data_IF_638277296863
#
_entry.id   IF_638277296863
#
_cell.length_a   1.000
_cell.length_b   1.000
_cell.length_c   1.000
_cell.angle_alpha   90.00
_cell.angle_beta   90.00
_cell.angle_gamma   90.00
#
_symmetry.space_group_name_H-M   'P 1'
#
loop_
_entity.id
_entity.type
_entity.pdbx_description
1 polymer ?
#
# COMPACT_ATOMS: atom_id res chain seq x y z
N UNK A 1 12.22 10.92 -13.20
CA UNK A 1 11.05 12.00 -11.82
C UNK A 1 12.10 13.07 -12.41
N UNK A 2 11.60 14.41 -13.12
CA UNK A 2 11.81 15.56 -13.59
C UNK A 2 10.66 16.48 -12.73
N UNK A 3 10.98 15.93 -11.16
CA UNK A 3 10.29 17.54 -10.34
C UNK A 3 10.93 16.76 -8.94
N UNK A 4 11.63 16.39 -8.22
CA UNK A 4 12.49 16.30 -7.30
C UNK A 4 12.47 17.85 -6.38
N UNK A 5 12.53 18.74 -7.55
CA UNK A 5 12.28 20.45 -6.24
C UNK A 5 11.03 20.80 -6.25
N UNK A 6 10.12 19.95 -7.04
CA UNK A 6 8.21 19.97 -6.30
C UNK A 6 8.23 19.09 -4.81
N UNK A 7 7.96 17.94 -4.53
CA UNK A 7 8.46 17.42 -3.82
C UNK A 7 9.22 17.83 -2.13
N UNK A 8 9.98 18.25 -2.80
CA UNK A 8 10.82 19.22 -1.36
C UNK A 8 10.46 20.18 -1.10
N UNK A 9 9.80 20.78 -2.39
CA UNK A 9 9.00 22.35 -1.66
C UNK A 9 8.00 22.26 -0.70
N UNK A 10 7.24 21.14 -1.25
CA UNK A 10 6.22 20.32 -0.05
C UNK A 10 6.32 19.96 0.84
N UNK A 11 7.59 19.20 0.85
CA UNK A 11 7.98 19.05 2.29
C UNK A 11 8.54 20.19 3.03
N UNK A 12 9.51 20.97 2.54
CA UNK A 12 10.38 22.61 3.55
C UNK A 12 8.43 23.17 3.37
N UNK A 13 7.50 23.39 3.04
CA UNK A 13 6.47 24.19 3.31
C UNK A 13 5.41 23.27 3.95
N UNK A 14 5.33 22.23 4.47
CA UNK A 14 4.25 21.24 4.82
C UNK A 14 3.57 22.12 5.81
N UNK A 15 4.10 22.79 6.76
CA UNK A 15 3.58 23.51 8.05
C UNK A 15 2.13 24.31 7.30
N UNK A 16 2.73 25.54 6.53
CA UNK A 16 1.82 25.80 5.41
C UNK A 16 0.89 25.01 4.99
N UNK A 17 0.98 24.17 4.35
CA UNK A 17 -0.18 23.08 3.41
C UNK A 17 -0.67 22.16 4.43
N UNK A 18 -0.52 22.47 5.14
CA UNK A 18 -1.38 21.58 6.78
C UNK A 18 -2.16 22.57 7.16
N UNK A 19 -1.83 23.71 7.84
CA UNK A 19 -2.54 24.75 8.40
C UNK A 19 -3.55 25.37 7.36
N UNK A 20 -3.03 25.45 6.25
CA UNK A 20 -4.38 26.11 5.05
C UNK A 20 -4.79 25.37 4.56
N UNK A 21 -4.28 24.74 3.76
CA UNK A 21 -5.12 23.60 3.19
C UNK A 21 -6.64 23.01 4.02
N UNK A 22 -7.31 22.17 2.76
CA UNK A 22 -8.78 21.95 3.33
C UNK A 22 -8.41 19.93 3.59
N UNK A 23 -8.98 19.22 4.35
CA UNK A 23 -8.76 18.32 4.51
C UNK A 23 -8.56 16.79 3.67
N UNK A 24 -8.83 17.54 2.09
CA UNK A 24 -8.99 16.90 0.78
C UNK A 24 -7.27 17.08 0.22
N UNK A 25 -7.18 18.30 0.47
CA UNK A 25 -5.34 18.46 -0.03
C UNK A 25 -4.63 17.99 0.97
N UNK A 26 -4.59 17.58 2.01
CA UNK A 26 -3.73 17.10 3.18
C UNK A 26 -3.37 15.71 3.05
N UNK A 27 -5.16 15.12 2.69
CA UNK A 27 -5.29 14.17 2.30
C UNK A 27 -4.13 13.06 1.17
N UNK A 28 -4.85 13.81 -0.27
CA UNK A 28 -4.46 13.62 -1.53
C UNK A 28 -2.83 13.95 -1.56
N UNK A 29 -2.37 15.05 -0.68
CA UNK A 29 -0.79 15.21 -0.73
C UNK A 29 -0.23 14.18 -0.05
N UNK A 30 -0.52 13.66 0.70
CA UNK A 30 0.63 12.22 1.73
C UNK A 30 0.01 11.14 0.81
N UNK A 31 -1.03 10.98 0.59
CA UNK A 31 -1.62 10.18 -0.12
C UNK A 31 -0.28 9.59 -1.47
N UNK A 32 -0.55 11.07 -2.03
CA UNK A 32 0.79 11.09 -3.42
C UNK A 32 1.92 10.65 -3.17
N UNK A 33 2.84 11.44 -1.56
CA UNK A 33 3.62 10.75 -1.48
C UNK A 33 3.82 9.15 -1.22
N UNK A 34 2.68 8.84 -0.64
CA UNK A 34 2.93 6.89 -0.56
C UNK A 34 2.73 6.42 -1.46
N UNK A 35 2.35 6.96 -2.47
CA UNK A 35 2.40 6.14 -4.01
C UNK A 35 3.51 6.16 -4.64
N UNK A 36 3.77 7.44 -4.81
CA UNK A 36 5.56 7.45 -4.89
C UNK A 36 6.58 6.88 -4.37
N UNK A 37 6.03 6.06 -3.21
CA UNK A 37 6.85 6.35 -2.22
C UNK A 37 8.27 7.20 -1.78
N UNK A 38 8.01 8.58 -2.11
CA UNK A 38 8.76 9.33 -1.61
C UNK A 38 8.76 9.80 0.32
N UNK A 39 9.65 9.85 0.75
CA UNK A 39 9.99 10.63 2.48
C UNK A 39 9.54 11.83 2.19
N UNK A 40 8.75 12.07 3.49
CA UNK A 40 8.52 13.37 3.95
C UNK A 40 8.16 13.39 5.43
N UNK A 41 8.97 13.03 6.39
CA UNK A 41 9.21 13.27 7.19
C UNK A 41 8.23 14.79 7.68
N UNK A 42 8.93 16.09 7.72
CA UNK A 42 8.25 16.79 8.00
C UNK A 42 6.75 16.79 8.04
N UNK A 43 6.26 16.52 6.45
CA UNK A 43 5.03 16.53 6.49
C UNK A 43 4.22 15.59 7.39
N UNK A 44 4.22 13.93 7.35
CA UNK A 44 4.01 13.49 8.19
C UNK A 44 4.06 14.08 9.88
N UNK A 45 4.91 14.58 9.89
CA UNK A 45 5.40 15.29 11.44
C UNK A 45 4.03 16.36 11.83
N UNK A 46 4.11 17.36 10.78
CA UNK A 46 2.83 18.68 10.75
C UNK A 46 1.61 17.95 11.09
N UNK A 47 1.50 16.96 9.96
CA UNK A 47 0.11 16.22 9.76
C UNK A 47 -0.43 15.60 11.54
N UNK A 48 0.24 14.82 11.82
CA UNK A 48 0.02 14.65 13.03
C UNK A 48 0.28 15.46 14.49
N UNK A 49 0.64 16.26 14.30
CA UNK A 49 0.59 17.70 14.93
C UNK A 49 -0.85 18.12 14.82
N UNK A 50 -1.12 18.54 14.15
CA UNK A 50 -2.64 19.12 13.60
C UNK A 50 -3.37 18.15 13.49
N UNK A 51 -3.66 17.03 13.74
CA UNK A 51 -4.49 16.01 12.78
C UNK A 51 -5.68 15.97 13.48
N UNK A 52 -5.87 16.80 14.31
CA UNK A 52 -7.92 17.51 14.66
C UNK A 52 -8.28 17.85 13.47
N UNK A 53 -7.34 18.69 12.45
CA UNK A 53 -8.19 19.49 10.90
C UNK A 53 -8.95 18.21 10.38
N UNK A 54 -8.33 16.77 10.57
CA UNK A 54 -8.74 15.80 9.63
C UNK A 54 -9.48 15.04 10.62
N UNK A 55 -9.77 15.35 11.64
CA UNK A 55 -10.43 14.35 12.52
C UNK A 55 -11.99 15.63 12.67
N UNK A 56 -12.14 16.45 12.86
CA UNK A 56 -13.18 17.50 12.19
C UNK A 56 -13.57 17.75 11.40
N UNK A 57 -12.98 17.74 10.28
CA UNK A 57 -13.48 18.40 8.77
C UNK A 57 -13.70 17.84 7.94
N UNK A 58 -12.60 16.21 8.14
CA UNK A 58 -12.02 15.48 7.21
C UNK A 58 -13.25 14.60 6.39
N UNK A 59 -13.01 13.82 5.64
CA UNK A 59 -14.26 12.83 5.11
C UNK A 59 -13.76 11.64 5.15
N UNK A 60 -14.35 10.32 4.90
CA UNK A 60 -14.00 8.89 5.21
C UNK A 60 -12.50 8.60 4.08
N UNK A 61 -12.87 9.39 2.68
CA UNK A 61 -11.53 9.55 2.07
C UNK A 61 -10.51 10.01 2.19
N UNK A 62 -10.19 10.77 2.64
CA UNK A 62 -9.66 11.23 4.01
C UNK A 62 -8.43 10.74 4.95
N UNK A 63 -9.35 9.94 5.67
CA UNK A 63 -9.09 9.19 6.47
C UNK A 63 -8.03 7.95 6.31
N UNK A 64 -9.18 7.11 5.25
CA UNK A 64 -8.50 6.28 4.65
C UNK A 64 -6.98 6.42 3.86
N UNK A 65 -7.05 7.53 2.76
CA UNK A 65 -5.82 8.03 1.91
C UNK A 65 -4.77 8.34 3.05
N UNK A 66 -5.15 8.71 4.70
CA UNK A 66 -4.09 9.10 5.31
C UNK A 66 -3.46 8.33 6.01
N UNK A 67 -4.27 7.13 7.00
CA UNK A 67 -3.81 5.67 6.94
C UNK A 67 -2.86 5.00 5.87
N UNK A 68 -3.63 4.98 5.26
CA UNK A 68 -3.11 4.09 4.12
C UNK A 68 -1.39 4.81 3.17
N UNK A 69 -1.34 6.15 3.81
CA UNK A 69 -0.28 6.86 3.34
C UNK A 69 0.69 6.17 4.56
N UNK A 70 0.58 6.26 5.73
CA UNK A 70 1.49 6.11 6.94
C UNK A 70 1.74 4.14 6.68
N UNK A 71 0.48 3.53 6.40
CA UNK A 71 1.23 1.89 6.45
C UNK A 71 2.07 1.88 5.29
N UNK A 72 2.13 2.66 4.51
CA UNK A 72 2.95 2.11 2.82
C UNK A 72 4.30 3.13 3.37
N UNK A 73 4.44 4.10 3.66
CA UNK A 73 5.56 4.85 4.05
C UNK A 73 6.22 4.27 5.20
N UNK A 74 5.84 2.86 6.02
CA UNK A 74 5.91 2.35 7.57
C UNK A 74 6.44 3.43 8.49
N UNK A 75 5.61 4.16 8.32
CA UNK A 75 5.77 5.43 9.72
C UNK A 75 4.50 5.52 10.74
N UNK A 76 4.46 4.20 10.91
CA UNK A 76 2.83 4.00 11.61
C UNK A 76 3.65 3.75 12.96
N UNK A 77 4.80 3.33 13.43
CA UNK A 77 5.23 3.58 15.38
C UNK A 77 6.13 5.12 15.17
N UNK A 78 5.90 5.47 14.31
CA UNK A 78 6.45 6.78 14.68
C UNK A 78 5.84 7.78 14.87
N UNK A 79 4.38 8.22 14.25
CA UNK A 79 2.81 8.65 14.01
C UNK A 79 1.83 7.66 14.58
N UNK A 80 1.70 6.75 15.29
CA UNK A 80 0.93 5.95 16.17
C UNK A 80 -0.43 6.80 16.42
N UNK A 81 -0.66 7.95 17.28
CA UNK A 81 -1.43 8.56 17.56
C UNK A 81 -2.67 9.29 16.37
N UNK A 82 -1.93 9.73 14.93
CA UNK A 82 -2.69 9.72 13.79
C UNK A 82 -2.74 8.49 13.28
N UNK A 83 -2.25 7.63 13.20
CA UNK A 83 -2.72 6.17 12.47
C UNK A 83 -3.51 5.77 13.49
N UNK A 84 -3.81 5.80 14.53
CA UNK A 84 -5.02 4.99 15.76
C UNK A 84 -6.60 6.18 14.97
N UNK A 85 -6.03 7.51 15.54
CA UNK A 85 -7.35 8.24 15.07
C UNK A 85 -7.58 8.21 14.09
N UNK A 86 -6.88 8.33 12.96
CA UNK A 86 -7.25 8.05 11.29
C UNK A 86 -8.10 6.61 11.22
N UNK A 87 -7.95 5.62 11.47
CA UNK A 87 -8.67 4.37 11.59
C UNK A 87 -9.63 4.24 12.29
N UNK A 88 -9.73 4.29 13.60
CA UNK A 88 -10.85 4.52 14.66
C UNK A 88 -11.67 5.20 13.84
N UNK A 89 -11.85 6.82 13.04
CA UNK A 89 -12.29 7.27 12.36
C UNK A 89 -13.08 6.76 11.23
N UNK A 90 -12.28 6.19 10.55
CA UNK A 90 -12.59 5.09 9.22
C UNK A 90 -13.18 3.97 9.90
N UNK A 91 -13.50 3.45 10.59
CA UNK A 91 -14.05 2.42 11.36
C UNK A 91 -15.54 2.55 11.48
N UNK A 92 -15.92 3.85 11.96
CA UNK A 92 -16.83 4.29 12.54
C UNK A 92 -17.64 4.79 11.32
N UNK A 93 -16.95 5.25 10.46
CA UNK A 93 -17.67 5.49 8.89
C UNK A 93 -18.75 4.97 8.65
N UNK A 94 -19.81 5.70 8.06
CA UNK A 94 -20.82 4.06 7.73
C UNK A 94 -20.54 3.18 6.51
N UNK A 95 -20.67 2.25 6.56
CA UNK A 95 -19.76 0.97 6.00
C UNK A 95 -20.64 1.30 4.70
N UNK A 96 -21.59 1.71 4.11
CA UNK A 96 -22.25 1.79 2.68
C UNK A 96 -21.60 2.80 1.93
N UNK A 97 -20.67 4.09 2.76
CA UNK A 97 -20.51 4.94 2.03
C UNK A 97 -19.13 4.54 1.83
N UNK A 98 -18.29 3.62 2.21
CA UNK A 98 -16.85 3.16 1.26
C UNK A 98 -17.01 2.83 0.44
N UNK A 99 -16.50 3.44 -1.00
CA UNK A 99 -15.87 3.34 -1.90
C UNK A 99 -14.42 1.68 -2.09
N UNK A 100 -14.75 0.94 -3.30
CA UNK A 100 -13.33 0.36 -3.18
C UNK A 100 -12.57 0.35 -3.07
N UNK A 101 -11.82 1.67 -3.77
CA UNK A 101 -10.61 2.16 -2.84
C UNK A 101 -10.33 2.00 -1.74
N UNK A 102 -11.25 2.91 -0.62
CA UNK A 102 -10.89 3.08 0.86
C UNK A 102 -11.12 1.47 1.38
N UNK A 103 -11.84 0.70 0.95
CA UNK A 103 -11.93 -0.49 1.10
C UNK A 103 -10.87 -1.37 1.37
N UNK A 104 -10.23 -0.75 -0.27
CA UNK A 104 -8.22 -1.40 -0.48
C UNK A 104 -7.64 -0.87 0.73
N UNK A 105 -7.54 0.31 0.81
CA UNK A 105 -6.69 0.41 1.34
C UNK A 105 -6.71 0.26 3.33
N UNK A 106 -8.03 0.30 3.56
CA UNK A 106 -8.03 -0.31 4.88
C UNK A 106 -7.53 -1.71 5.07
N UNK A 107 -7.75 -2.04 3.78
CA UNK A 107 -6.88 -4.22 3.99
C UNK A 107 -5.96 -3.99 3.94
N UNK A 108 -5.04 -3.06 3.08
CA UNK A 108 -3.39 -2.97 3.27
C UNK A 108 -3.04 -2.52 4.31
N UNK A 109 -3.80 -1.54 5.04
CA UNK A 109 -3.59 -1.09 6.21
C UNK A 109 -3.73 -1.89 7.37
N UNK A 110 -4.71 -2.55 7.52
CA UNK A 110 -4.55 -3.68 8.52
C UNK A 110 -3.57 -4.89 8.25
N UNK A 111 -3.06 -5.63 7.33
CA UNK A 111 -2.27 -5.74 6.75
C UNK A 111 -0.68 -5.68 7.23
N UNK A 112 -0.27 -4.89 6.66
CA UNK A 112 0.76 -3.95 7.10
C UNK A 112 0.92 -3.67 8.51
N UNK A 113 0.40 -2.92 9.41
CA UNK A 113 -0.05 -2.56 10.59
C UNK A 113 0.58 -3.73 11.47
N UNK A 114 -0.34 -5.42 11.24
CA UNK A 114 -0.38 -6.27 12.00
C UNK A 114 1.01 -7.10 11.26
N UNK A 115 1.39 -6.64 10.57
CA UNK A 115 2.68 -7.47 10.59
C UNK A 115 3.92 -6.85 10.82
N UNK A 116 4.04 -5.47 11.18
CA UNK A 116 4.65 -5.02 12.44
C UNK A 116 4.25 -4.60 13.24
N UNK A 117 3.31 -5.55 13.35
CA UNK A 117 2.75 -5.59 15.36
C UNK A 117 2.24 -4.41 15.82
N UNK A 118 1.70 -3.43 14.97
CA UNK A 118 1.03 -2.40 15.79
C UNK A 118 -0.61 -2.83 15.82
N UNK A 119 -1.11 -3.24 16.90
CA UNK A 119 -2.43 -3.14 16.97
C UNK A 119 -3.12 -2.58 17.28
N UNK A 120 -4.39 -2.27 16.24
CA UNK A 120 -5.28 -1.39 15.94
C UNK A 120 -6.10 -2.01 16.39
N UNK A 121 -7.96 -1.00 16.58
CA UNK A 121 -9.11 -1.82 16.58
C UNK A 121 -9.72 -2.49 15.47
N UNK A 122 -10.29 -3.65 16.10
CA UNK A 122 -11.07 -4.52 14.83
C UNK A 122 -12.07 -4.13 14.44
N UNK A 123 -12.19 -4.50 12.47
CA UNK A 123 -13.02 -3.41 11.78
C UNK A 123 -14.35 -4.77 12.34
N UNK A 124 -15.80 -3.99 12.52
CA UNK A 124 -16.47 -4.96 12.30
C UNK A 124 -16.71 -5.99 11.63
N UNK A 125 -17.55 -7.01 11.65
CA UNK A 125 -17.81 -8.01 10.71
C UNK A 125 -18.50 -7.39 9.36
N UNK A 126 -19.55 -6.44 9.09
CA UNK A 126 -19.71 -6.06 7.85
C UNK A 126 -18.64 -5.92 7.10
N UNK A 127 -17.77 -4.76 7.88
CA UNK A 127 -16.68 -4.50 7.33
C UNK A 127 -15.47 -5.14 6.44
N UNK A 128 -15.17 -6.03 7.42
CA UNK A 128 -14.61 -7.50 7.19
C UNK A 128 -15.05 -7.64 6.24
N UNK A 129 -16.01 -8.94 5.75
CA UNK A 129 -16.77 -9.01 4.96
C UNK A 129 -16.79 -8.46 3.70
N UNK A 130 -16.84 -7.05 3.45
CA UNK A 130 -16.58 -5.80 2.51
C UNK A 130 -14.88 -5.70 2.12
N UNK A 131 -14.35 -5.69 2.99
CA UNK A 131 -12.73 -5.89 2.69
C UNK A 131 -12.46 -7.14 2.23
N UNK A 132 -12.82 -8.04 2.28
CA UNK A 132 -12.68 -9.53 2.10
C UNK A 132 -13.12 -9.78 0.33
N UNK A 133 -14.59 -9.25 0.08
CA UNK A 133 -15.27 -9.35 -1.04
C UNK A 133 -14.13 -8.46 -2.26
N UNK A 134 -13.27 -7.68 -1.82
CA UNK A 134 -12.70 -7.24 -3.01
C UNK A 134 -12.08 -7.98 -3.97
N UNK A 135 -12.73 -7.89 -5.18
CA UNK A 135 -11.69 -8.80 -5.90
C UNK A 135 -10.59 -7.81 -6.09
N UNK A 136 -9.18 -8.33 -6.51
CA UNK A 136 -8.31 -7.83 -7.34
C UNK A 136 -8.75 -7.72 -8.56
N UNK A 137 -9.03 -6.29 -9.67
CA UNK A 137 -9.46 -6.06 -10.88
C UNK A 137 -8.15 -7.00 -11.66
N UNK A 138 -8.98 -7.99 -12.61
CA UNK A 138 -8.41 -8.79 -13.33
C UNK A 138 -8.12 -10.11 -12.67
N UNK A 139 -8.74 -11.08 -12.41
CA UNK A 139 -9.07 -12.33 -12.34
C UNK A 139 -8.98 -13.56 -13.69
N UNK A 140 -8.93 -12.44 -14.69
CA UNK A 140 -8.58 -13.15 -16.13
C UNK A 140 -7.37 -13.32 -16.14
N UNK A 141 -6.49 -14.14 -16.03
CA UNK A 141 -5.07 -14.77 -16.97
C UNK A 141 -3.71 -13.66 -15.67
N UNK A 142 -3.68 -14.27 -14.44
CA UNK A 142 -1.71 -13.94 -14.71
C UNK A 142 -1.18 -14.15 -16.05
N UNK A 143 -0.80 -13.08 -16.03
CA UNK A 143 -0.48 -12.18 -17.02
C UNK A 143 0.41 -13.15 -18.29
N UNK A 144 0.42 -13.57 -19.32
CA UNK A 144 0.87 -13.98 -20.36
C UNK A 144 2.47 -14.01 -19.71
N UNK A 145 3.36 -12.92 -19.52
CA UNK A 145 4.59 -13.22 -18.72
C UNK A 145 4.63 -14.01 -17.35
N UNK A 146 3.68 -13.89 -16.55
CA UNK A 146 3.69 -14.72 -14.94
C UNK A 146 3.66 -16.04 -15.13
N UNK A 147 2.44 -16.86 -16.42
CA UNK A 147 2.49 -17.93 -17.09
C UNK A 147 3.75 -18.58 -17.21
N UNK A 148 4.69 -17.58 -18.43
CA UNK A 148 5.78 -17.81 -18.61
C UNK A 148 6.61 -18.14 -18.02
N UNK A 149 6.99 -17.59 -16.75
CA UNK A 149 7.93 -17.58 -15.82
C UNK A 149 7.38 -18.59 -14.70
N UNK A 150 6.41 -19.32 -14.54
CA UNK A 150 5.70 -19.97 -13.85
C UNK A 150 6.24 -21.64 -14.57
N UNK A 151 6.38 -21.26 -16.14
CA UNK A 151 6.74 -22.21 -17.02
C UNK A 151 8.50 -22.51 -16.67
N UNK A 152 9.18 -21.61 -16.95
CA UNK A 152 10.55 -21.41 -16.70
C UNK A 152 11.19 -22.00 -15.68
N UNK A 153 10.22 -22.09 -14.54
CA UNK A 153 10.71 -22.10 -13.04
C UNK A 153 10.40 -23.66 -13.13
N UNK A 154 9.04 -24.00 -13.73
CA UNK A 154 9.21 -25.83 -13.33
C UNK A 154 9.96 -26.28 -14.01
N UNK A 155 10.57 -26.04 -15.67
CA UNK A 155 11.45 -26.64 -16.60
C UNK A 155 12.98 -26.61 -15.78
N UNK A 156 13.19 -25.33 -14.70
CA UNK A 156 14.67 -25.44 -14.14
C UNK A 156 14.21 -26.48 -12.81
N UNK A 157 13.31 -27.20 -12.81
CA UNK A 157 12.79 -27.84 -11.49
C UNK A 157 12.83 -27.52 -10.24
N UNK A 158 12.38 -26.13 -10.49
CA UNK A 158 11.94 -25.28 -8.95
C UNK A 158 10.18 -25.42 -9.02
N UNK A 159 10.28 -26.14 -7.62
CA UNK A 159 8.67 -26.48 -7.34
C UNK A 159 8.33 -24.88 -6.57
N UNK A 160 6.73 -24.74 -7.56
CA UNK A 160 6.01 -23.81 -6.74
C UNK A 160 4.85 -23.32 -7.07
N UNK A 161 4.25 -22.52 -6.54
CA UNK A 161 2.90 -22.71 -6.35
C UNK A 161 2.78 -21.12 -6.84
N UNK A 162 1.41 -20.79 -7.47
CA UNK A 162 1.31 -19.51 -7.91
C UNK A 162 -0.11 -18.74 -7.02
N UNK A 163 -0.06 -17.71 -7.45
CA UNK A 163 -1.22 -16.69 -6.45
C UNK A 163 -1.34 -17.30 -4.70
N UNK A 164 -0.43 -17.39 -3.55
CA UNK A 164 -0.37 -17.72 -3.45
C UNK A 164 -0.50 -16.89 -1.96
N UNK A 165 -1.33 -16.96 -0.70
CA UNK A 165 -1.73 -15.80 0.01
C UNK A 165 -0.43 -15.64 1.33
N UNK A 166 -0.30 -14.64 1.71
CA UNK A 166 1.09 -14.74 2.11
C UNK A 166 1.12 -14.96 3.52
N UNK A 167 -0.34 -15.57 4.04
CA UNK A 167 -0.06 -16.07 5.52
C UNK A 167 -1.70 -16.90 5.21
N UNK A 168 -1.60 -17.82 5.73
CA UNK A 168 -2.62 -19.17 5.77
C UNK A 168 -4.26 -18.60 6.24
N UNK A 169 -4.13 -17.91 7.25
CA UNK A 169 -5.42 -17.25 7.72
C UNK A 169 -5.92 -15.91 7.84
N UNK A 170 -5.51 -15.06 6.58
CA UNK A 170 -5.25 -13.92 6.27
C UNK A 170 -6.33 -13.94 5.06
N UNK A 171 -7.53 -13.31 5.98
CA UNK A 171 -9.30 -13.43 5.26
C UNK A 171 -9.36 -12.15 4.30
N UNK A 172 -8.04 -11.28 4.22
CA UNK A 172 -8.98 -10.21 3.36
C UNK A 172 -8.40 -10.54 1.69
N UNK A 173 -8.64 -11.90 1.14
CA UNK A 173 -8.59 -11.94 -0.16
C UNK A 173 -7.40 -11.82 -1.07
N UNK A 174 -7.36 -12.37 -2.28
CA UNK A 174 -6.41 -12.35 -3.06
C UNK A 174 -5.28 -11.19 -3.63
N UNK A 175 -5.67 -9.94 -2.42
CA UNK A 175 -5.01 -8.49 -2.47
C UNK A 175 -3.93 -8.43 -2.58
N UNK A 176 -2.90 -9.14 -1.66
CA UNK A 176 -1.46 -9.18 -1.52
C UNK A 176 -1.05 -10.79 -2.01
N UNK A 177 -1.54 -11.26 -2.79
CA UNK A 177 -1.37 -13.11 -3.15
C UNK A 177 0.23 -12.46 -3.85
N UNK A 178 1.04 -13.71 -3.40
CA UNK A 178 2.20 -14.16 -4.01
C UNK A 178 2.38 -14.37 -4.86
N UNK A 179 2.89 -13.83 -6.07
CA UNK A 179 2.47 -14.22 -7.97
C UNK A 179 2.90 -15.60 -8.06
N UNK A 180 4.45 -16.34 -7.53
CA UNK A 180 5.00 -17.31 -7.84
C UNK A 180 5.42 -17.79 -5.62
N UNK A 181 5.12 -18.59 -5.74
CA UNK A 181 6.14 -19.48 -3.66
C UNK A 181 6.41 -20.61 -4.18
N UNK A 182 7.66 -20.57 -3.23
CA UNK A 182 7.87 -22.34 -2.78
C UNK A 182 7.37 -21.86 -0.96
N UNK A 183 6.36 -22.54 -0.96
CA UNK A 183 5.95 -22.57 0.73
C UNK A 183 6.68 -23.06 1.58
N UNK A 184 7.60 -24.20 1.13
CA UNK A 184 8.40 -25.05 1.91
C UNK A 184 9.85 -24.32 2.36
N UNK A 185 9.71 -23.50 1.40
CA UNK A 185 11.32 -22.31 1.43
C UNK A 185 11.18 -21.40 1.59
N UNK A 186 9.84 -21.00 1.97
CA UNK A 186 9.37 -19.56 2.49
C UNK A 186 10.53 -18.52 1.15
N UNK A 187 10.33 -19.09 -0.03
CA UNK A 187 10.90 -18.04 -1.35
C UNK A 187 9.28 -17.46 -1.99
N UNK A 188 9.35 -16.55 -2.01
CA UNK A 188 8.39 -15.33 -2.56
C UNK A 188 8.84 -14.65 -4.22
N UNK A 189 8.17 -15.16 -5.22
CA UNK A 189 8.82 -14.25 -6.21
C UNK A 189 7.67 -13.33 -7.11
N UNK A 190 7.70 -11.91 -6.87
CA UNK A 190 7.04 -11.57 -7.47
C UNK A 190 7.76 -10.72 -8.77
N UNK A 191 6.71 -10.51 -9.86
CA UNK A 191 6.95 -10.68 -11.30
C UNK A 191 6.28 -9.14 -11.50
N UNK A 192 7.42 -8.01 -11.40
CA UNK A 192 6.55 -6.74 -11.45
C UNK A 192 6.56 -6.32 -12.83
N UNK A 193 5.63 -6.06 -13.22
CA UNK A 193 5.16 -4.94 -14.35
C UNK A 193 5.35 -3.77 -14.72
N UNK A 194 4.82 -3.16 -15.53
CA UNK A 194 5.26 -1.93 -15.92
C UNK A 194 4.61 -0.74 -14.50
N UNK A 195 3.52 -1.30 -14.05
CA UNK A 195 2.39 -0.62 -13.25
C UNK A 195 3.32 -0.20 -11.57
N UNK A 196 4.51 -1.32 -11.74
CA UNK A 196 5.05 -1.47 -10.07
C UNK A 196 6.26 -0.44 -10.27
N UNK A 197 6.63 0.24 -11.14
CA UNK A 197 7.22 1.29 -11.68
C UNK A 197 6.90 2.55 -11.83
N UNK A 198 7.62 3.65 -11.28
CA UNK A 198 7.22 4.67 -11.67
C UNK A 198 7.36 5.59 -13.25
N UNK A 199 6.61 6.17 -13.68
CA UNK A 199 6.83 7.05 -15.06
C UNK A 199 6.70 8.23 -15.00
N UNK A 200 7.84 8.96 -16.08
CA UNK A 200 8.84 10.09 -16.18
C UNK A 200 7.33 11.02 -16.58
N UNK A 201 7.08 12.11 -16.02
CA UNK A 201 6.11 12.97 -16.52
C UNK A 201 6.75 13.89 -17.53
N UNK A 202 5.39 13.74 -18.79
CA UNK A 202 6.00 14.35 -19.91
C UNK A 202 6.51 12.97 -21.31
N UNK A 203 7.29 12.35 -21.08
CA UNK A 203 7.27 11.11 -22.08
C UNK A 203 6.57 9.71 -21.64
N UNK A 204 6.19 9.50 -20.37
CA UNK A 204 5.45 8.34 -19.89
C UNK A 204 6.38 7.24 -19.67
N UNK A 205 7.58 7.10 -20.08
CA UNK A 205 8.39 6.55 -19.94
C UNK A 205 8.71 5.73 -18.49
N UNK A 206 8.70 4.22 -18.39
CA UNK A 206 8.66 3.71 -17.52
C UNK A 206 10.68 3.45 -16.61
N UNK A 207 10.03 4.16 -15.59
CA UNK A 207 11.25 4.00 -14.54
C UNK A 207 11.64 2.98 -14.01
N UNK A 208 12.90 2.69 -13.43
CA UNK A 208 13.52 1.82 -12.64
C UNK A 208 12.98 1.62 -10.97
N UNK A 209 12.47 2.66 -10.99
CA UNK A 209 11.95 3.50 -9.62
C UNK A 209 10.53 3.05 -8.96
N UNK A 210 10.53 1.62 -8.07
CA UNK A 210 9.63 1.29 -7.85
C UNK A 210 8.60 2.21 -7.02
N UNK A 211 7.04 2.42 -7.11
CA UNK A 211 6.32 2.80 -6.59
C UNK A 211 6.14 2.19 -4.84
N UNK A 212 5.43 3.04 -3.83
CA UNK A 212 5.27 3.09 -2.44
C UNK A 212 4.42 1.50 -2.45
N UNK A 213 3.84 1.70 -3.19
CA UNK A 213 2.62 -0.27 -2.83
C UNK A 213 3.86 -1.07 -3.42
N UNK A 214 4.51 -1.26 -4.39
CA UNK A 214 5.15 -2.36 -4.27
C UNK A 214 6.27 -2.70 -3.20
N UNK A 215 6.76 -1.50 -2.64
CA UNK A 215 8.02 -1.25 -1.72
C UNK A 215 7.75 -1.86 -0.70
N UNK A 216 5.68 -1.10 0.04
CA UNK A 216 4.78 -2.03 0.98
C UNK A 216 4.96 -3.43 1.22
N UNK A 217 4.38 -3.84 -0.08
CA UNK A 217 4.02 -5.05 -0.46
C UNK A 217 5.41 -5.96 -0.11
N UNK A 218 6.72 -5.90 -0.73
CA UNK A 218 8.06 -5.96 -0.51
C UNK A 218 8.13 -6.38 0.99
N UNK A 219 8.48 -5.06 2.13
CA UNK A 219 8.73 -5.01 3.44
C UNK A 219 7.32 -6.20 4.04
N UNK A 220 6.32 -5.94 4.09
CA UNK A 220 5.12 -7.10 4.57
C UNK A 220 5.49 -8.12 4.23
N UNK A 221 6.17 -8.44 2.94
CA UNK A 221 6.30 -10.18 2.56
C UNK A 221 7.76 -10.54 3.88
N UNK A 222 8.76 -9.72 3.61
CA UNK A 222 9.45 -9.95 4.12
C UNK A 222 9.50 -10.23 5.83
N UNK A 223 8.75 -9.20 6.19
CA UNK A 223 8.34 -9.36 7.36
C UNK A 223 7.32 -10.60 8.23
N UNK A 224 6.77 -10.98 7.49
CA UNK A 224 5.98 -12.48 7.66
C UNK A 224 7.25 -13.39 7.09
N UNK A 225 8.20 -13.14 7.07
CA UNK A 225 9.16 -14.50 6.59
C UNK A 225 9.47 -15.13 5.68
N UNK A 226 8.67 -14.37 4.38
CA UNK A 226 9.48 -14.35 3.30
C UNK A 226 10.63 -14.19 2.79
N UNK A 227 11.43 -14.79 2.21
CA UNK A 227 12.61 -13.98 1.19
C UNK A 227 12.10 -13.87 -0.16
N UNK A 228 12.03 -12.87 -0.65
CA UNK A 228 11.41 -11.83 -1.84
C UNK A 228 12.23 -11.62 -3.19
N UNK A 229 11.97 -12.69 -3.81
CA UNK A 229 12.54 -11.93 -5.61
C UNK A 229 12.09 -11.45 -6.19
N UNK A 230 12.24 -10.36 -6.38
CA UNK A 230 11.41 -9.32 -7.66
C UNK A 230 12.09 -9.57 -9.05
N UNK A 231 11.44 -9.88 -9.91
CA UNK A 231 11.74 -10.52 -11.49
C UNK A 231 11.04 -8.81 -11.89
N UNK A 232 12.11 -7.98 -12.46
CA UNK A 232 11.88 -6.28 -13.42
C UNK A 232 11.29 -7.14 -14.33
N UNK A 233 10.36 -6.73 -15.04
CA UNK A 233 9.82 -7.39 -16.60
C UNK A 233 10.36 -6.38 -17.65
N UNK A 234 11.27 -5.41 -16.92
CA UNK A 234 12.56 -4.73 -18.01
C UNK A 234 13.77 -5.47 -18.29
N UNK A 235 14.02 -6.42 -17.09
CA UNK A 235 14.98 -7.53 -17.79
C UNK A 235 14.67 -8.74 -18.12
N UNK A 236 13.13 -8.83 -19.23
CA UNK A 236 12.62 -9.83 -19.36
C UNK A 236 12.58 -9.56 -20.99
#
# INVERSE_FOLDING_TARGET
>A
VKSPNRFSQVEKHAEWLVQEGTPQNISNTVWAFATLGIESPNLFTCIDVHREKLLQNGNVQDWCNTCYAIAVMDVGKIHSNLLVDMWSRALKANVSSLGTEDLRQLAQVEAFTKADGIELDEPSSKLRQRMGSIKTKDQNTASGSQKQISGMLTELGFSHENEVPPLEKWSMGDMLAIDMACPKQKIAIEFDGPFHYLKEVGTGDVTRVENGATKAKRRFLERVGWKVINLNYQDW
#
